data_IF_366301318399
#
_entry.id   IF_366301318399
#
_cell.length_a   1.000
_cell.length_b   1.000
_cell.length_c   1.000
_cell.angle_alpha   90.00
_cell.angle_beta   90.00
_cell.angle_gamma   90.00
#
_symmetry.space_group_name_H-M   'P 1'
#
loop_
_entity.id
_entity.type
_entity.pdbx_description
1 polymer ?
#
# COMPACT_ATOMS: atom_id res chain seq x y z
N UNK A 1 6.54 -11.61 56.27
CA UNK A 1 5.33 -12.87 55.14
C UNK A 1 6.61 -14.36 55.60
N UNK A 2 5.87 -14.71 55.13
CA UNK A 2 6.57 -16.26 55.18
C UNK A 2 6.99 -16.49 54.25
N UNK A 3 8.39 -17.75 53.86
CA UNK A 3 8.92 -17.75 53.08
C UNK A 3 7.99 -18.15 51.43
N UNK A 4 7.26 -19.08 51.74
CA UNK A 4 6.09 -19.54 50.37
C UNK A 4 4.87 -17.89 50.27
N UNK A 5 4.65 -17.02 50.63
CA UNK A 5 3.80 -16.21 50.51
C UNK A 5 5.31 -14.96 49.55
N UNK A 6 6.46 -14.88 50.11
CA UNK A 6 7.43 -14.24 49.61
C UNK A 6 7.63 -14.67 47.57
N UNK A 7 7.70 -16.33 47.95
CA UNK A 7 7.69 -17.12 46.51
C UNK A 7 6.66 -16.84 45.93
N UNK A 8 5.23 -17.19 46.67
CA UNK A 8 4.21 -16.29 45.28
C UNK A 8 3.82 -15.49 45.19
N UNK A 9 4.26 -14.33 45.64
CA UNK A 9 4.64 -12.99 45.12
C UNK A 9 5.18 -12.33 43.86
N UNK A 10 6.48 -13.25 44.11
CA UNK A 10 7.71 -13.26 43.13
C UNK A 10 7.17 -14.08 41.87
N UNK A 11 6.89 -15.32 42.16
CA UNK A 11 5.97 -15.75 40.38
C UNK A 11 4.69 -14.92 40.25
N UNK A 12 3.99 -14.43 41.01
CA UNK A 12 2.87 -13.40 40.53
C UNK A 12 3.61 -12.12 39.69
N UNK A 13 4.43 -11.57 39.84
CA UNK A 13 5.00 -10.57 39.47
C UNK A 13 5.95 -10.89 38.12
N UNK A 14 6.67 -12.03 38.07
CA UNK A 14 7.11 -12.69 36.61
C UNK A 14 6.51 -12.93 35.93
N UNK A 15 5.36 -13.46 35.86
CA UNK A 15 3.96 -14.02 35.24
C UNK A 15 3.42 -12.74 34.86
N UNK A 16 3.30 -11.66 35.60
CA UNK A 16 2.43 -10.68 34.74
C UNK A 16 3.41 -9.36 33.87
N UNK A 17 4.98 -9.66 34.51
CA UNK A 17 6.08 -9.21 34.01
C UNK A 17 6.13 -9.57 31.89
N UNK A 18 5.75 -11.17 32.46
CA UNK A 18 5.92 -12.07 30.87
C UNK A 18 4.97 -11.95 30.19
N UNK A 19 3.43 -11.77 30.81
CA UNK A 19 1.93 -11.51 30.15
C UNK A 19 2.53 -9.91 29.40
N UNK A 20 3.15 -8.69 30.07
CA UNK A 20 3.47 -7.48 29.39
C UNK A 20 4.07 -7.81 28.12
N UNK A 21 4.90 -8.85 28.15
CA UNK A 21 6.24 -9.05 27.32
C UNK A 21 5.53 -9.51 25.82
N UNK A 22 4.83 -10.45 26.56
CA UNK A 22 3.58 -11.09 25.22
C UNK A 22 3.07 -10.16 24.44
N UNK A 23 2.35 -9.41 25.18
CA UNK A 23 1.36 -8.35 24.66
C UNK A 23 2.14 -7.42 23.41
N UNK A 24 3.45 -7.09 23.89
CA UNK A 24 4.28 -5.98 23.39
C UNK A 24 4.92 -6.88 22.06
N UNK A 25 5.12 -7.98 22.12
CA UNK A 25 5.88 -8.92 20.90
C UNK A 25 4.02 -9.11 20.19
N UNK A 26 2.64 -9.44 20.27
CA UNK A 26 1.54 -9.31 19.58
C UNK A 26 1.78 -7.89 18.85
N UNK A 27 1.60 -7.12 19.93
CA UNK A 27 1.24 -5.85 19.32
C UNK A 27 2.15 -5.35 17.97
N UNK A 28 3.84 -5.57 18.08
CA UNK A 28 4.68 -5.44 17.10
C UNK A 28 4.79 -6.43 16.19
N UNK A 29 4.15 -8.00 15.87
CA UNK A 29 3.90 -8.72 14.96
C UNK A 29 2.32 -8.22 14.33
N UNK A 30 1.53 -8.03 14.63
CA UNK A 30 0.82 -7.65 14.19
C UNK A 30 0.75 -6.20 13.14
N UNK A 31 1.35 -4.82 13.71
CA UNK A 31 1.98 -3.93 13.08
C UNK A 31 2.47 -4.59 11.88
N UNK A 32 3.69 -5.36 11.67
CA UNK A 32 4.26 -6.23 10.77
C UNK A 32 3.99 -6.67 9.63
N UNK A 33 2.80 -7.76 10.25
CA UNK A 33 2.11 -8.57 9.23
C UNK A 33 1.13 -7.19 8.50
N UNK A 34 0.33 -6.64 9.07
CA UNK A 34 -0.24 -5.36 8.38
C UNK A 34 0.27 -4.59 7.33
N UNK A 35 2.34 -4.53 7.75
CA UNK A 35 2.67 -3.07 6.67
C UNK A 35 3.38 -4.11 5.13
N UNK A 36 3.14 -5.76 5.38
CA UNK A 36 3.12 -6.57 4.56
C UNK A 36 1.88 -6.74 3.44
N UNK A 37 1.21 -6.69 3.96
CA UNK A 37 -0.65 -6.53 3.89
C UNK A 37 -0.49 -5.23 2.23
N UNK A 38 -0.05 -3.94 3.22
CA UNK A 38 0.23 -2.82 2.05
C UNK A 38 1.45 -3.06 0.82
N UNK A 39 2.74 -3.69 0.93
CA UNK A 39 3.23 -3.96 0.12
C UNK A 39 2.88 -4.90 -0.95
N UNK A 40 2.39 -5.81 -0.82
CA UNK A 40 1.94 -6.74 -1.52
C UNK A 40 0.53 -6.54 -2.33
N UNK A 41 -0.59 -5.67 -1.54
CA UNK A 41 -1.67 -5.50 -2.30
C UNK A 41 -1.60 -3.44 -3.01
N UNK A 42 -0.23 -3.11 -2.30
CA UNK A 42 -0.51 -1.54 -3.09
C UNK A 42 0.43 -1.58 -4.10
N UNK A 43 2.41 -1.42 -3.37
CA UNK A 43 2.92 -1.43 -3.87
C UNK A 43 3.94 -2.73 -4.91
N UNK A 44 3.78 -3.88 -4.84
CA UNK A 44 3.71 -4.74 -5.66
C UNK A 44 3.02 -4.26 -7.45
N UNK A 45 1.32 -3.92 -6.85
CA UNK A 45 0.14 -4.22 -8.01
C UNK A 45 1.00 -2.44 -8.58
N UNK A 46 1.16 -1.24 -8.05
CA UNK A 46 1.98 -0.50 -8.85
C UNK A 46 3.18 -0.59 -9.34
N UNK A 47 3.90 -1.68 -9.20
CA UNK A 47 5.25 -1.84 -9.81
C UNK A 47 4.70 -2.79 -11.02
N UNK A 48 3.55 -3.80 -10.93
CA UNK A 48 2.98 -4.83 -12.35
C UNK A 48 2.14 -3.61 -12.90
N UNK A 49 1.55 -2.43 -12.46
CA UNK A 49 1.02 -1.07 -13.40
C UNK A 49 2.35 -0.80 -14.22
N UNK A 50 3.25 -0.53 -13.82
CA UNK A 50 3.93 0.05 -14.24
C UNK A 50 4.48 -0.57 -15.65
N UNK A 51 4.82 -2.23 -15.47
CA UNK A 51 5.51 -3.65 -16.18
C UNK A 51 4.32 -3.36 -17.06
N UNK A 52 2.90 -3.58 -16.95
CA UNK A 52 1.90 -3.84 -17.63
C UNK A 52 2.32 -2.61 -19.07
N UNK A 53 2.07 -1.39 -18.70
CA UNK A 53 1.56 -0.41 -19.30
C UNK A 53 3.37 -0.31 -20.42
N UNK A 54 4.23 -0.62 -19.87
CA UNK A 54 5.18 -1.37 -20.58
C UNK A 54 5.06 -1.99 -21.98
N UNK A 55 4.55 -3.42 -21.66
CA UNK A 55 3.78 -4.44 -22.47
C UNK A 55 3.29 -3.75 -23.04
N UNK A 56 1.86 -3.17 -22.65
CA UNK A 56 0.89 -2.93 -23.50
C UNK A 56 1.73 -1.79 -24.79
N UNK A 57 2.35 -1.20 -24.04
CA UNK A 57 3.35 0.01 -25.26
C UNK A 57 3.50 -0.62 -26.13
N UNK A 58 4.43 -1.68 -25.88
CA UNK A 58 5.38 -2.62 -26.63
C UNK A 58 4.42 -3.21 -27.52
N UNK A 59 3.40 -3.44 -27.79
CA UNK A 59 2.49 -4.51 -28.20
C UNK A 59 1.07 -3.49 -28.74
N UNK A 60 1.29 -2.34 -29.12
CA UNK A 60 0.37 -1.25 -30.15
C UNK A 60 -0.67 -1.43 -28.98
N UNK A 61 -0.61 -1.27 -27.95
CA UNK A 61 -2.12 -1.58 -26.99
C UNK A 61 -2.95 -2.28 -27.21
N UNK A 62 -2.45 -3.69 -27.65
CA UNK A 62 -3.55 -5.03 -27.89
C UNK A 62 -4.56 -5.34 -26.89
N UNK A 63 -4.40 -4.84 -26.01
CA UNK A 63 -5.56 -5.09 -24.42
C UNK A 63 -5.28 -4.37 -23.62
N UNK A 64 -5.97 -2.96 -23.54
CA UNK A 64 -5.75 -1.79 -23.06
C UNK A 64 -6.49 -2.00 -21.90
N UNK A 65 -7.74 -3.07 -22.06
CA UNK A 65 -8.28 -3.27 -20.51
C UNK A 65 -7.53 -3.42 -19.52
N UNK A 66 -6.10 -4.46 -19.85
CA UNK A 66 -5.69 -5.27 -18.52
C UNK A 66 -5.09 -4.21 -17.70
N UNK A 67 -4.60 -2.80 -18.34
CA UNK A 67 -4.00 -1.57 -17.89
C UNK A 67 -5.43 -0.69 -16.78
N UNK A 68 -6.62 -0.85 -17.02
CA UNK A 68 -8.13 -0.64 -16.50
C UNK A 68 -8.30 -1.55 -15.52
N UNK A 69 -8.00 -2.56 -15.67
CA UNK A 69 -8.71 -3.67 -14.53
C UNK A 69 -7.07 -3.23 -13.38
N UNK A 70 -5.77 -3.40 -14.22
CA UNK A 70 -4.72 -3.41 -13.03
C UNK A 70 -4.80 -1.74 -12.36
N UNK A 71 -5.17 -0.69 -12.98
CA UNK A 71 -5.38 0.47 -12.20
C UNK A 71 -6.69 0.12 -11.28
N UNK A 72 -7.40 -0.21 -11.52
CA UNK A 72 -8.78 -0.39 -10.40
C UNK A 72 -7.90 -1.79 -9.01
N UNK A 73 -7.24 -2.49 -9.40
CA UNK A 73 -7.15 -3.48 -8.41
C UNK A 73 -6.14 -2.91 -7.37
N UNK A 74 -5.22 -1.87 -7.83
CA UNK A 74 -4.26 -0.86 -7.58
C UNK A 74 -5.03 0.06 -6.19
N UNK A 75 -6.20 0.92 -6.46
CA UNK A 75 -7.18 1.70 -5.82
C UNK A 75 -7.98 0.34 -5.14
N UNK A 76 -8.44 -0.57 -5.12
CA UNK A 76 -9.00 -1.49 -4.23
C UNK A 76 -8.22 -1.70 -3.38
N UNK A 77 -6.83 -1.80 -3.51
CA UNK A 77 -5.57 -1.82 -2.43
C UNK A 77 -5.51 -0.93 -1.66
N UNK A 78 -5.35 0.19 -2.36
CA UNK A 78 -5.05 1.38 -1.57
C UNK A 78 -6.38 1.27 -0.52
N UNK A 79 -7.45 1.77 -0.89
CA UNK A 79 -8.71 1.74 0.04
C UNK A 79 -9.20 0.54 1.26
N UNK A 80 -8.59 -0.61 0.65
CA UNK A 80 -8.73 -2.09 1.55
C UNK A 80 -7.25 -1.93 2.86
N UNK A 81 -6.76 -1.19 2.49
CA UNK A 81 -5.17 -1.05 2.94
C UNK A 81 -5.62 0.15 3.64
N UNK A 82 -5.97 1.34 3.87
CA UNK A 82 -6.07 2.27 3.85
C UNK A 82 -7.13 2.17 5.59
N UNK A 83 -8.38 1.38 4.90
CA UNK A 83 -9.43 1.19 5.79
C UNK A 83 -9.28 0.19 6.93
N UNK A 84 -8.73 -0.46 6.78
CA UNK A 84 -7.79 -1.56 7.49
C UNK A 84 -7.18 -0.80 8.58
N UNK A 85 -6.08 0.28 8.34
CA UNK A 85 -5.07 1.04 8.75
C UNK A 85 -5.85 1.84 9.92
N UNK A 86 -6.59 2.44 9.10
CA UNK A 86 -7.45 3.32 10.13
C UNK A 86 -8.88 2.62 11.57
N UNK A 87 -9.18 1.18 11.16
CA UNK A 87 -9.91 0.59 12.22
C UNK A 87 -9.05 -0.10 12.97
N UNK A 88 -7.82 -0.65 12.56
CA UNK A 88 -6.45 -1.26 13.48
C UNK A 88 -6.28 -0.24 14.61
N UNK A 89 -5.72 0.70 13.99
CA UNK A 89 -5.14 1.99 14.46
C UNK A 89 -3.46 1.82 14.21
N UNK A 90 -2.93 0.94 13.84
CA UNK A 90 -1.76 1.19 12.64
C UNK A 90 -0.95 2.41 12.44
N UNK A 91 -2.38 2.79 11.17
CA UNK A 91 -1.91 3.47 10.15
C UNK A 91 -1.65 4.89 11.46
N UNK A 92 -0.47 5.26 11.28
CA UNK A 92 -1.24 7.34 11.79
C UNK A 92 -2.06 8.09 10.61
N UNK A 93 -2.35 8.96 11.10
CA UNK A 93 -3.06 10.37 10.47
C UNK A 93 -2.33 10.78 9.75
N UNK A 94 -1.23 10.87 9.55
CA UNK A 94 -0.30 11.80 8.35
C UNK A 94 -0.32 10.45 7.11
N UNK A 95 0.00 9.25 7.44
CA UNK A 95 0.50 7.88 6.71
C UNK A 95 -1.24 7.78 5.95
N UNK A 96 -2.50 8.12 6.57
CA UNK A 96 -3.76 7.65 6.64
C UNK A 96 -3.88 9.06 5.02
N UNK A 97 -3.25 10.11 5.13
CA UNK A 97 -3.58 11.37 4.64
C UNK A 97 -2.86 11.16 3.36
N UNK A 98 -1.61 11.07 3.17
CA UNK A 98 -1.01 10.44 2.23
C UNK A 98 -1.47 8.64 1.34
N UNK A 99 -1.92 8.03 2.24
CA UNK A 99 -3.06 7.39 1.36
C UNK A 99 -4.04 7.27 0.88
N UNK A 100 -5.21 8.78 1.39
CA UNK A 100 -5.86 8.89 0.52
C UNK A 100 -5.79 9.70 -0.53
N UNK A 101 -4.57 10.79 -0.66
CA UNK A 101 -4.32 11.37 -1.76
C UNK A 101 -3.52 10.87 -2.66
N UNK A 102 -2.84 9.46 -2.33
CA UNK A 102 -2.69 8.58 -3.47
C UNK A 102 -3.87 8.52 -4.19
N UNK A 103 -5.05 7.93 -3.74
CA UNK A 103 -5.90 7.10 -4.09
C UNK A 103 -6.85 8.22 -4.45
N UNK A 104 -6.92 9.39 -4.39
CA UNK A 104 -7.24 10.66 -4.88
C UNK A 104 -6.76 10.80 -6.64
N UNK A 105 -5.73 11.03 -6.49
CA UNK A 105 -4.60 11.25 -7.57
C UNK A 105 -4.79 10.07 -8.58
N UNK A 106 -4.77 9.05 -8.01
CA UNK A 106 -4.92 7.67 -9.04
C UNK A 106 -6.12 7.74 -9.99
N UNK A 107 -7.42 7.74 -8.93
CA UNK A 107 -8.83 8.19 -9.53
C UNK A 107 -8.97 9.13 -10.40
N UNK A 108 -8.24 9.59 -11.04
CA UNK A 108 -8.11 10.83 -12.61
C UNK A 108 -8.19 9.86 -13.55
N UNK A 109 -7.01 8.91 -13.55
CA UNK A 109 -6.76 7.91 -14.42
C UNK A 109 -8.06 6.77 -15.02
N UNK A 110 -8.30 6.52 -15.80
CA UNK A 110 -9.28 5.88 -16.51
C UNK A 110 -9.56 4.24 -15.68
N UNK A 111 -10.31 3.83 -15.33
CA UNK A 111 -9.93 2.22 -14.42
C UNK A 111 -11.52 1.39 -14.37
N UNK A 112 -11.51 0.33 -14.82
CA UNK A 112 -13.02 -0.37 -14.11
C UNK A 112 -13.62 -0.47 -13.16
N UNK A 113 -14.81 -0.18 -12.80
CA UNK A 113 -15.75 0.40 -11.87
C UNK A 113 -16.57 -1.42 -11.78
N UNK A 114 -17.28 -1.36 -10.95
CA UNK A 114 -18.02 -2.60 -10.80
C UNK A 114 -19.19 -2.85 -11.95
N UNK A 115 -18.88 -3.04 -12.74
CA UNK A 115 -19.91 -3.21 -13.76
C UNK A 115 -19.92 -2.56 -14.67
N UNK A 116 -18.67 -1.86 -14.94
CA UNK A 116 -18.43 -0.80 -15.65
C UNK A 116 -16.70 -0.37 -16.47
N UNK A 117 -16.34 -1.18 -17.37
CA UNK A 117 -15.41 -0.84 -18.06
C UNK A 117 -14.92 0.00 -18.91
N UNK A 118 -13.53 0.22 -18.63
CA UNK A 118 -12.91 1.61 -18.88
C UNK A 118 -12.79 1.85 -20.41
N UNK A 119 -13.01 1.83 -21.35
CA UNK A 119 -12.37 2.11 -22.87
C UNK A 119 -11.02 3.12 -23.03
N UNK A 120 -9.82 2.77 -23.18
CA UNK A 120 -9.13 3.93 -23.18
C UNK A 120 -9.15 4.75 -24.87
N UNK A 121 -9.31 5.68 -24.77
CA UNK A 121 -9.13 6.36 -25.83
C UNK A 121 -7.29 6.67 -26.00
N UNK A 122 -7.09 7.35 -27.29
CA UNK A 122 -5.60 7.83 -27.60
C UNK A 122 -4.64 8.68 -26.38
N UNK A 123 -5.90 9.82 -25.84
CA UNK A 123 -5.43 10.85 -24.66
C UNK A 123 -5.02 9.84 -23.71
N UNK A 124 -5.68 8.88 -23.35
CA UNK A 124 -5.83 7.90 -22.24
C UNK A 124 -4.60 7.06 -22.48
N UNK A 125 -4.23 6.50 -23.21
CA UNK A 125 -2.97 5.75 -23.29
C UNK A 125 -1.78 6.55 -23.35
N UNK A 126 -1.72 7.88 -23.71
CA UNK A 126 -0.50 8.89 -23.22
C UNK A 126 -0.25 9.46 -22.12
N UNK A 127 -1.88 9.50 -21.64
CA UNK A 127 -1.62 9.65 -19.76
C UNK A 127 -1.01 8.77 -18.68
N UNK A 128 -1.31 7.20 -19.46
CA UNK A 128 -1.16 6.34 -18.33
C UNK A 128 0.78 6.03 -18.97
N UNK A 129 1.11 6.28 -19.96
CA UNK A 129 2.56 6.86 -20.45
C UNK A 129 3.38 7.81 -19.40
N UNK A 130 2.91 9.02 -18.94
CA UNK A 130 3.13 9.84 -18.42
C UNK A 130 2.93 9.16 -17.38
N UNK A 131 2.11 8.70 -16.58
CA UNK A 131 1.56 7.80 -15.32
C UNK A 131 2.68 6.88 -14.83
N UNK A 132 3.54 5.96 -15.96
CA UNK A 132 4.30 4.95 -16.23
C UNK A 132 5.58 5.90 -15.85
N UNK A 133 6.13 6.86 -16.35
CA UNK A 133 7.65 7.67 -16.36
C UNK A 133 7.19 8.26 -14.43
N UNK A 134 5.97 8.57 -14.35
CA UNK A 134 5.77 9.21 -13.18
C UNK A 134 6.52 8.29 -11.92
N UNK A 135 5.63 6.70 -11.74
CA UNK A 135 5.84 5.62 -11.36
C UNK A 135 7.25 5.19 -10.93
N UNK A 136 7.77 5.31 -12.20
CA UNK A 136 9.39 4.82 -12.48
C UNK A 136 10.51 6.00 -11.51
N UNK A 137 10.09 7.24 -11.89
CA UNK A 137 10.55 8.20 -11.03
C UNK A 137 10.45 8.92 -9.74
N UNK A 138 9.62 7.65 -8.89
CA UNK A 138 9.37 8.27 -7.71
C UNK A 138 9.77 6.43 -7.11
N UNK A 139 10.04 5.50 -7.68
CA UNK A 139 11.06 4.32 -7.29
C UNK A 139 9.81 3.06 -7.28
N UNK A 140 8.86 3.03 -8.27
CA UNK A 140 7.66 2.17 -8.23
C UNK A 140 7.83 1.48 -9.71
N UNK A 141 9.36 1.52 -10.26
CA UNK A 141 9.00 0.67 -11.89
C UNK A 141 9.88 -1.17 -11.49
N UNK A 142 9.43 -1.73 -12.60
CA UNK A 142 9.66 -3.20 -12.52
C UNK A 142 10.70 -3.66 -11.91
N UNK A 143 11.67 -3.07 -12.52
CA UNK A 143 13.46 -2.93 -11.94
C UNK A 143 13.68 -2.82 -10.66
N UNK A 144 13.22 -1.81 -9.98
CA UNK A 144 13.46 -1.32 -8.37
C UNK A 144 13.29 -2.55 -7.71
N UNK A 145 14.53 -2.09 -6.12
CA UNK A 145 14.34 -3.19 -4.88
C UNK A 145 12.73 -2.17 -4.75
N UNK A 146 11.78 -3.36 -4.67
CA UNK A 146 10.61 -3.39 -3.56
C UNK A 146 11.25 -3.38 -1.83
N UNK A 147 11.23 -2.71 -1.43
CA UNK A 147 11.40 -1.75 -0.17
C UNK A 147 10.72 -2.33 1.23
N UNK A 148 10.96 -3.11 1.93
CA UNK A 148 9.91 -3.50 2.88
C UNK A 148 9.56 -2.62 4.37
N UNK A 149 10.42 -1.42 4.12
CA UNK A 149 10.37 -0.28 4.60
C UNK A 149 9.30 0.87 4.42
N UNK A 150 8.45 0.84 5.57
CA UNK A 150 7.24 1.33 5.29
C UNK A 150 7.55 2.98 5.52
N UNK A 151 8.29 3.92 6.02
CA UNK A 151 8.48 4.58 5.57
C UNK A 151 9.42 4.99 4.42
N UNK A 152 9.93 4.45 3.72
CA UNK A 152 10.02 4.59 2.08
C UNK A 152 8.71 4.15 1.36
N UNK A 153 7.88 3.47 1.40
CA UNK A 153 6.74 3.58 0.83
C UNK A 153 5.99 4.48 1.12
N UNK A 154 5.74 5.27 2.38
CA UNK A 154 5.21 6.12 2.29
C UNK A 154 5.86 7.24 1.52
N UNK A 155 6.95 7.55 1.38
CA UNK A 155 7.56 8.88 1.41
C UNK A 155 7.76 9.03 -0.20
N UNK A 156 7.56 7.48 -0.52
CA UNK A 156 7.58 7.05 -2.24
C UNK A 156 5.94 7.75 -2.74
N UNK A 157 4.79 7.43 -2.00
CA UNK A 157 3.35 7.43 -2.32
C UNK A 157 3.16 9.07 -2.04
N UNK A 158 3.54 9.62 -1.28
CA UNK A 158 3.92 11.17 -1.15
C UNK A 158 4.09 11.88 -2.66
N UNK A 159 5.57 11.10 -3.11
CA UNK A 159 6.31 11.98 -4.23
C UNK A 159 4.80 11.50 -4.94
N UNK A 160 4.52 10.32 -5.31
CA UNK A 160 3.91 10.13 -6.63
C UNK A 160 2.56 11.15 -6.65
N UNK A 161 2.06 10.87 -5.39
CA UNK A 161 0.65 11.90 -5.74
C UNK A 161 0.92 13.48 -5.74
N UNK A 162 1.83 13.79 -4.80
CA UNK A 162 2.27 15.45 -5.99
C UNK A 162 3.03 15.54 -7.16
N UNK A 163 3.56 14.59 -7.95
CA UNK A 163 3.62 14.59 -9.26
C UNK A 163 2.49 14.37 -10.06
N UNK A 164 1.54 13.91 -9.63
CA UNK A 164 -0.03 13.36 -10.22
C UNK A 164 -0.60 15.06 -10.04
N UNK A 165 -0.87 16.07 -10.64
CA UNK A 165 -1.33 17.10 -10.16
C UNK A 165 -3.29 16.84 -10.25
N UNK A 166 -4.02 17.26 -9.33
CA UNK A 166 -4.93 16.57 -9.26
C UNK A 166 -5.62 17.93 -9.70
N UNK A 167 -6.06 16.80 -10.80
CA UNK A 167 -6.93 18.71 -11.53
C UNK A 167 -8.40 18.68 -10.74
#
# INVERSE_FOLDING_TARGET
MSKKQKNIFVISVLVNVFLVVCLVIGYLRISSAHKELFYSEVQYKLVELDGLIEHQKKNDWSEPKLVTTQLSDVLNGIDAATNNGKHSGWLSKDDQMVMEHLDMALRQYPHDELYKFSVLTKSNKDEFEELQLKLKKVGFGMNMTISNDWKSFITKSEKLSSLIEVK
#
